data_IF_848281310174
#
_entry.id   IF_848281310174
#
_cell.length_a   1.000
_cell.length_b   1.000
_cell.length_c   1.000
_cell.angle_alpha   90.00
_cell.angle_beta   90.00
_cell.angle_gamma   90.00
#
_symmetry.space_group_name_H-M   'P 1'
#
loop_
_entity.id
_entity.type
_entity.pdbx_description
1 polymer ?
#
# COMPACT_ATOMS: atom_id res chain seq x y z
N UNK A 1 -2.50 -3.42 -17.34
CA UNK A 1 -2.49 -2.49 -16.60
C UNK A 1 -3.59 -2.97 -15.70
N UNK A 2 -3.65 -3.28 -14.18
CA UNK A 2 -4.60 -4.15 -13.78
C UNK A 2 -6.30 -2.78 -13.48
N UNK A 3 -6.97 -4.03 -13.44
CA UNK A 3 -8.41 -3.59 -13.40
C UNK A 3 -8.86 -3.04 -12.14
N UNK A 4 -10.02 -2.63 -12.16
CA UNK A 4 -10.42 -1.43 -11.18
C UNK A 4 -10.77 -2.45 -9.96
N UNK A 5 -11.29 -3.83 -10.10
CA UNK A 5 -11.25 -4.86 -9.21
C UNK A 5 -10.38 -5.30 -8.16
N UNK A 6 -9.49 -5.49 -8.93
CA UNK A 6 -7.71 -6.16 -8.77
C UNK A 6 -7.12 -4.47 -7.41
N UNK A 7 -7.33 -3.67 -8.17
CA UNK A 7 -6.70 -2.36 -6.51
C UNK A 7 -7.85 -2.47 -5.71
N UNK A 8 -8.82 -2.74 -6.01
CA UNK A 8 -10.25 -2.44 -4.87
C UNK A 8 -9.57 -4.17 -3.85
N UNK A 9 -9.38 -4.99 -4.28
CA UNK A 9 -8.93 -6.36 -3.58
C UNK A 9 -7.75 -6.04 -2.81
N UNK A 10 -6.41 -5.68 -3.73
CA UNK A 10 -5.66 -5.32 -3.33
C UNK A 10 -5.34 -4.07 -2.43
N UNK A 11 -6.53 -3.15 -2.53
CA UNK A 11 -6.15 -2.21 -0.97
C UNK A 11 -7.30 -2.38 -0.05
N UNK A 12 -8.31 -3.59 -0.03
CA UNK A 12 -8.94 -4.84 1.37
C UNK A 12 -7.76 -5.17 1.88
N UNK A 13 -6.57 -6.05 0.89
CA UNK A 13 -5.36 -6.71 1.82
C UNK A 13 -4.26 -5.31 2.47
N UNK A 14 -4.31 -4.43 1.78
CA UNK A 14 -3.40 -3.80 1.92
C UNK A 14 -3.75 -3.07 3.69
N UNK A 15 -4.95 -2.69 4.03
CA UNK A 15 -5.92 -2.76 5.23
C UNK A 15 -5.45 -3.56 6.10
N UNK A 16 -5.99 -5.02 5.93
CA UNK A 16 -5.92 -5.99 6.73
C UNK A 16 -4.47 -6.36 7.15
N UNK A 17 -3.29 -5.76 5.87
CA UNK A 17 -1.95 -6.11 6.60
C UNK A 17 -1.26 -4.84 7.45
N UNK A 18 -1.70 -3.21 7.22
CA UNK A 18 -1.79 -2.27 8.16
C UNK A 18 -1.88 -2.78 9.61
N UNK A 19 -2.92 -3.18 9.58
CA UNK A 19 -3.68 -3.43 11.24
C UNK A 19 -3.15 -4.90 11.75
N UNK A 20 -2.95 -6.21 11.35
CA UNK A 20 -1.87 -6.80 11.47
C UNK A 20 -0.36 -6.38 11.96
N UNK A 21 0.18 -5.62 11.21
CA UNK A 21 1.46 -4.82 11.45
C UNK A 21 1.64 -4.36 12.96
N UNK A 22 0.58 -2.99 12.70
CA UNK A 22 0.50 -2.32 13.93
C UNK A 22 0.19 -3.00 15.04
N UNK A 23 -0.96 -4.16 15.07
CA UNK A 23 -1.67 -4.73 15.77
C UNK A 23 0.17 -5.71 16.77
N UNK A 24 0.66 -6.59 15.81
CA UNK A 24 1.43 -6.99 16.11
C UNK A 24 2.49 -6.99 16.75
N UNK A 25 3.00 -5.23 16.68
CA UNK A 25 3.95 -4.69 17.68
C UNK A 25 3.64 -3.67 18.64
N UNK A 26 2.29 -3.79 18.84
CA UNK A 26 1.38 -2.87 19.80
C UNK A 26 1.73 -1.39 19.80
N UNK A 27 1.97 -1.38 18.45
CA UNK A 27 2.58 0.04 18.41
C UNK A 27 2.21 1.07 17.22
N UNK A 28 2.12 1.87 16.63
CA UNK A 28 1.67 3.21 15.89
C UNK A 28 0.48 3.43 15.51
N UNK A 29 0.00 4.23 14.53
CA UNK A 29 -1.15 5.15 14.11
C UNK A 29 -2.23 4.69 12.82
N UNK A 30 -2.63 3.74 13.12
CA UNK A 30 -3.16 2.82 11.77
C UNK A 30 -4.34 3.81 10.80
N UNK A 31 -4.47 4.89 11.62
CA UNK A 31 -5.47 6.20 11.03
C UNK A 31 -5.67 6.66 9.62
N UNK A 32 -3.90 7.11 9.57
CA UNK A 32 -3.26 7.82 8.58
C UNK A 32 -3.19 6.78 7.62
N UNK A 33 -3.02 5.74 7.15
CA UNK A 33 -2.72 4.86 6.58
C UNK A 33 -3.48 4.30 6.34
N UNK A 34 -4.99 3.69 6.86
CA UNK A 34 -6.22 3.39 6.39
C UNK A 34 -7.08 3.90 5.30
N UNK A 35 -7.15 5.67 5.63
CA UNK A 35 -7.69 6.58 5.10
C UNK A 35 -6.53 6.50 3.88
N UNK A 36 -5.10 6.42 3.15
CA UNK A 36 -4.90 6.80 2.12
C UNK A 36 -4.74 5.37 1.51
N UNK A 37 -5.22 4.26 1.70
CA UNK A 37 -4.88 3.39 0.71
C UNK A 37 -5.10 3.23 -0.33
N UNK A 38 -6.49 3.21 -1.05
CA UNK A 38 -6.63 3.73 -2.29
C UNK A 38 -5.74 4.65 -2.87
N UNK A 39 -5.49 5.56 -2.73
CA UNK A 39 -4.53 6.59 -3.05
C UNK A 39 -2.75 5.84 -3.24
N UNK A 40 -2.52 5.13 -2.05
CA UNK A 40 -1.32 4.66 -2.80
C UNK A 40 -1.26 3.80 -3.44
N UNK A 41 -2.24 2.53 -3.59
CA UNK A 41 -2.77 1.41 -4.41
C UNK A 41 -2.60 1.83 -5.66
N UNK A 42 -3.99 3.03 -5.84
CA UNK A 42 -3.32 3.80 -7.66
C UNK A 42 -2.34 4.04 -7.77
N UNK A 43 -1.51 4.53 -7.29
CA UNK A 43 -0.21 5.58 -7.42
C UNK A 43 0.96 4.31 -7.59
N UNK A 44 1.24 3.02 -6.48
CA UNK A 44 2.13 2.35 -6.64
C UNK A 44 2.11 1.09 -8.04
N UNK A 45 0.31 1.09 -8.25
CA UNK A 45 0.47 -0.09 -8.99
C UNK A 45 -0.11 0.01 -10.46
N UNK A 46 -0.10 1.28 -10.71
CA UNK A 46 -0.75 2.05 -11.99
C UNK A 46 -0.22 3.34 -12.52
N UNK A 47 -0.12 4.24 -11.84
CA UNK A 47 0.86 5.24 -11.95
C UNK A 47 2.00 5.70 -12.03
N UNK A 48 2.71 5.01 -10.85
CA UNK A 48 4.28 5.13 -10.56
C UNK A 48 5.10 4.61 -11.53
N UNK A 49 5.07 5.37 -12.38
CA UNK A 49 6.97 4.75 -13.12
C UNK A 49 8.43 4.46 -12.24
N UNK A 50 8.53 2.91 -11.90
CA UNK A 50 9.80 2.90 -10.78
C UNK A 50 10.95 1.95 -11.65
N UNK A 51 11.80 2.41 -10.85
CA UNK A 51 13.27 1.91 -11.32
C UNK A 51 13.01 0.17 -11.09
N UNK A 52 13.68 -0.69 -11.77
CA UNK A 52 13.36 -1.67 -11.83
C UNK A 52 14.30 -2.58 -10.97
N UNK A 53 15.69 -1.59 -10.67
CA UNK A 53 16.52 -1.91 -9.56
C UNK A 53 16.69 -0.78 -8.42
N UNK A 54 16.50 -1.45 -7.53
CA UNK A 54 16.87 -0.45 -6.20
C UNK A 54 18.38 -0.31 -5.66
N UNK A 55 18.77 0.58 -6.09
CA UNK A 55 20.33 1.14 -5.97
C UNK A 55 20.66 2.75 -4.27
N UNK A 56 21.43 2.04 -3.42
CA UNK A 56 21.22 2.52 -2.21
C UNK A 56 21.46 4.01 -2.54
N UNK A 57 22.34 4.48 -3.16
CA UNK A 57 22.84 5.77 -2.93
C UNK A 57 22.11 6.65 -4.53
N UNK A 58 21.28 6.69 -5.16
CA UNK A 58 20.35 7.16 -6.09
C UNK A 58 20.84 7.11 -7.42
#
# INVERSE_FOLDING_TARGET
MPNTQQLKDLTTQVRRDILRMVHKVNSGHPGGSLGCAEFFVALYSEIMDRKDHFDMDG
#
